data_IF_327206800448
#
_entry.id   IF_327206800448
#
_cell.length_a   1.000
_cell.length_b   1.000
_cell.length_c   1.000
_cell.angle_alpha   90.00
_cell.angle_beta   90.00
_cell.angle_gamma   90.00
#
_symmetry.space_group_name_H-M   'P 1'
#
loop_
_entity.id
_entity.type
_entity.pdbx_description
1 polymer ?
#
# COMPACT_ATOMS: atom_id res chain seq x y z
N UNK A 1 37.68 -2.97 -10.10
CA UNK A 1 37.66 -1.60 -9.26
C UNK A 1 36.25 -1.77 -8.84
N UNK A 2 35.41 -1.89 -7.72
CA UNK A 2 34.13 -2.05 -7.40
C UNK A 2 34.00 -0.28 -7.69
N UNK A 3 32.75 0.18 -8.18
CA UNK A 3 32.16 1.15 -7.95
C UNK A 3 31.63 1.75 -6.63
N UNK A 4 32.24 2.71 -6.24
CA UNK A 4 31.64 3.13 -4.95
C UNK A 4 30.01 3.12 -4.53
N UNK A 5 29.75 2.96 -3.51
CA UNK A 5 28.25 2.36 -2.98
C UNK A 5 27.62 3.73 -3.40
N UNK A 6 26.58 4.04 -3.78
CA UNK A 6 25.28 5.03 -4.42
C UNK A 6 24.40 5.25 -3.26
N UNK A 7 23.77 6.11 -3.25
CA UNK A 7 23.05 6.69 -1.83
C UNK A 7 21.64 6.71 -1.98
N UNK A 8 20.78 6.27 -1.38
CA UNK A 8 19.40 6.54 -1.50
C UNK A 8 18.65 7.14 -0.48
N UNK A 9 18.07 8.08 -0.41
CA UNK A 9 17.11 8.46 0.25
C UNK A 9 15.56 8.03 0.55
N UNK A 10 15.05 7.80 1.42
CA UNK A 10 13.53 6.54 1.58
C UNK A 10 12.69 7.64 2.24
N UNK A 11 11.63 8.25 1.92
CA UNK A 11 11.49 9.45 2.01
C UNK A 11 10.13 9.51 2.93
N UNK A 12 9.20 9.37 4.60
CA UNK A 12 8.32 8.90 5.07
C UNK A 12 8.00 10.08 5.25
N UNK A 13 6.52 10.43 4.94
CA UNK A 13 5.16 11.03 5.58
C UNK A 13 4.21 10.70 6.12
N UNK A 14 4.30 9.52 6.32
CA UNK A 14 3.33 8.75 7.05
C UNK A 14 3.59 6.99 7.43
N UNK A 15 3.07 6.47 8.42
CA UNK A 15 3.49 4.92 8.52
C UNK A 15 3.49 4.13 7.72
N UNK A 16 2.50 4.60 6.77
CA UNK A 16 2.09 3.26 5.21
C UNK A 16 3.26 3.36 4.21
N UNK A 17 4.25 3.97 4.56
CA UNK A 17 5.48 3.94 3.77
C UNK A 17 6.60 3.15 4.26
N UNK A 18 6.80 2.41 5.63
CA UNK A 18 7.38 1.36 5.63
C UNK A 18 7.29 -0.02 4.97
N UNK A 19 5.62 -0.04 4.93
CA UNK A 19 5.87 -1.02 3.88
C UNK A 19 6.36 -1.32 2.91
N UNK A 20 6.26 0.41 2.32
CA UNK A 20 6.59 0.51 0.41
C UNK A 20 7.92 0.40 0.57
N UNK A 21 8.71 0.94 1.57
CA UNK A 21 10.12 1.50 0.92
C UNK A 21 11.04 0.14 1.62
N UNK A 22 10.25 -0.79 2.67
CA UNK A 22 11.60 -1.57 3.07
C UNK A 22 12.05 -2.46 1.87
N UNK A 23 11.08 -3.20 1.32
CA UNK A 23 11.37 -4.16 -0.09
C UNK A 23 12.40 -3.36 -1.04
N UNK A 24 12.11 -1.82 -1.23
CA UNK A 24 12.97 -1.09 -2.10
C UNK A 24 14.33 -1.12 -0.95
N UNK A 25 14.63 -0.81 0.19
CA UNK A 25 15.75 -0.84 0.36
C UNK A 25 16.66 -1.89 0.67
N UNK A 26 15.92 -2.98 1.09
CA UNK A 26 16.59 -4.42 1.01
C UNK A 26 17.09 -4.68 -0.62
N UNK A 27 16.51 -4.20 -1.46
CA UNK A 27 16.96 -4.62 -2.70
C UNK A 27 18.32 -3.39 -3.13
N UNK A 28 18.25 -2.01 -2.67
CA UNK A 28 19.25 -1.41 -2.67
C UNK A 28 20.44 -1.92 -2.03
N UNK A 29 20.30 -2.58 -0.59
CA UNK A 29 21.19 -3.11 -0.03
C UNK A 29 22.12 -4.60 -0.58
N UNK A 30 21.10 -5.04 -1.28
CA UNK A 30 21.58 -6.57 -1.91
C UNK A 30 22.16 -5.86 -3.08
N UNK A 31 22.27 -5.07 -3.74
CA UNK A 31 22.62 -4.27 -4.97
C UNK A 31 24.29 -3.27 -4.41
N UNK A 32 24.60 -3.63 -2.60
CA UNK A 32 25.82 -3.32 -1.87
C UNK A 32 25.74 -1.87 -2.53
N UNK A 33 24.59 -1.31 -2.27
CA UNK A 33 24.15 0.40 -2.18
C UNK A 33 23.64 0.78 -0.82
N UNK A 34 23.49 2.12 -0.48
CA UNK A 34 23.18 2.64 1.00
C UNK A 34 22.26 3.29 0.58
N UNK A 35 21.09 2.69 1.63
CA UNK A 35 20.13 3.58 1.91
C UNK A 35 19.99 4.15 3.49
N UNK A 36 19.18 5.74 3.49
CA UNK A 36 18.91 6.20 4.40
C UNK A 36 17.18 6.76 4.46
N UNK A 37 17.00 6.73 5.93
CA UNK A 37 15.31 7.61 6.08
C UNK A 37 15.09 8.53 6.30
N UNK A 38 13.96 9.62 6.13
CA UNK A 38 13.85 10.64 6.36
C UNK A 38 12.70 10.89 6.82
N UNK A 39 12.66 10.58 7.86
CA UNK A 39 10.71 10.92 8.54
C UNK A 39 10.33 12.51 8.52
N UNK A 40 9.42 12.69 7.90
CA UNK A 40 8.84 14.02 8.28
C UNK A 40 7.96 14.06 9.74
N UNK A 41 7.99 14.91 10.24
CA UNK A 41 7.54 15.28 12.14
C UNK A 41 6.23 14.77 12.27
N UNK A 42 5.16 14.34 11.30
CA UNK A 42 3.73 13.94 10.99
C UNK A 42 3.73 12.35 11.29
N UNK A 43 5.12 11.98 10.71
CA UNK A 43 5.64 9.97 10.70
C UNK A 43 5.88 9.90 11.99
N UNK A 44 5.26 8.66 12.21
CA UNK A 44 5.64 8.16 13.46
C UNK A 44 7.01 7.24 13.17
N UNK A 45 8.09 7.30 14.31
CA UNK A 45 9.38 6.41 14.11
C UNK A 45 9.04 5.17 14.47
N UNK A 46 9.21 4.02 13.33
CA UNK A 46 8.95 2.50 13.46
C UNK A 46 10.27 2.27 12.64
N UNK A 47 11.45 2.68 12.71
CA UNK A 47 12.46 2.17 12.27
C UNK A 47 13.20 0.93 12.89
N UNK A 48 13.66 0.23 12.21
CA UNK A 48 14.54 -0.91 12.80
C UNK A 48 15.91 -0.11 13.37
N UNK A 49 16.51 -1.17 14.35
CA UNK A 49 17.99 -0.94 14.73
C UNK A 49 19.09 -0.62 13.78
N UNK A 50 18.72 -1.45 12.27
CA UNK A 50 19.61 -1.15 11.55
C UNK A 50 19.28 -0.54 10.47
N UNK A 51 18.58 0.36 10.23
CA UNK A 51 17.86 1.09 9.53
C UNK A 51 18.12 2.80 10.20
N UNK A 52 19.29 3.38 8.88
CA UNK A 52 19.63 4.33 8.81
C UNK A 52 18.96 5.65 8.85
N UNK A 53 18.53 6.18 10.15
CA UNK A 53 18.15 7.94 9.92
C UNK A 53 18.98 8.78 9.70
N UNK A 54 18.45 9.88 9.06
CA UNK A 54 18.84 11.33 8.46
C UNK A 54 17.76 11.93 9.57
N UNK A 55 18.33 12.60 10.52
CA UNK A 55 17.69 13.67 11.05
C UNK A 55 16.98 14.82 10.84
N UNK A 56 18.15 15.53 9.97
CA UNK A 56 18.11 16.86 9.62
C UNK A 56 17.83 17.11 8.00
N UNK A 57 17.32 17.78 7.43
CA UNK A 57 17.23 18.31 6.38
C UNK A 57 18.90 18.73 5.29
N UNK A 58 19.74 19.44 6.34
CA UNK A 58 20.74 19.75 6.01
C UNK A 58 21.41 18.34 5.95
N UNK A 59 21.82 17.40 6.92
CA UNK A 59 22.29 16.19 6.61
C UNK A 59 21.89 14.98 5.61
N UNK A 60 20.39 15.43 5.37
CA UNK A 60 19.86 15.16 3.69
C UNK A 60 20.34 15.67 2.47
N UNK A 61 20.81 16.56 2.64
CA UNK A 61 21.55 17.29 1.28
C UNK A 61 22.83 17.06 1.33
N UNK A 62 23.68 16.83 2.62
CA UNK A 62 24.69 16.32 2.80
C UNK A 62 25.35 14.76 2.40
N UNK A 63 24.09 14.18 2.73
CA UNK A 63 24.00 12.58 1.66
C UNK A 63 23.92 12.69 0.53
N UNK A 64 23.79 13.65 0.12
CA UNK A 64 23.35 14.18 -1.57
C UNK A 64 23.25 12.54 -2.18
N UNK A 65 22.03 11.80 -1.81
CA UNK A 65 21.16 10.80 -2.77
C UNK A 65 21.11 11.10 -4.44
N UNK A 66 21.39 9.85 -5.08
CA UNK A 66 21.17 9.82 -6.12
C UNK A 66 19.24 9.48 -6.93
N UNK A 67 19.17 8.87 -5.90
CA UNK A 67 17.54 9.01 -5.87
C UNK A 67 16.57 9.29 -4.63
N UNK A 68 15.68 10.00 -4.41
CA UNK A 68 14.57 10.21 -3.34
C UNK A 68 13.55 9.09 -3.53
N UNK A 69 13.16 8.09 -2.71
CA UNK A 69 11.68 7.57 -2.84
C UNK A 69 10.82 7.75 -2.14
N UNK A 70 9.39 8.05 -3.27
CA UNK A 70 8.14 8.54 -2.10
C UNK A 70 7.31 7.77 -2.36
N UNK A 71 6.34 7.13 -1.21
CA UNK A 71 5.23 6.72 -1.61
C UNK A 71 4.10 7.89 -1.56
N UNK A 72 4.34 9.29 -0.96
CA UNK A 72 3.67 10.30 -0.55
C UNK A 72 3.36 10.92 -1.84
N UNK A 73 2.40 11.76 -2.04
CA UNK A 73 2.00 12.66 -3.16
C UNK A 73 3.15 14.24 -3.44
N UNK A 74 3.99 14.04 -2.31
CA UNK A 74 4.46 15.13 -2.62
C UNK A 74 6.15 14.54 -2.14
N UNK A 75 7.23 15.22 -2.05
CA UNK A 75 8.92 15.62 -1.89
C UNK A 75 9.39 16.76 -1.76
N UNK A 76 10.60 17.16 -1.26
CA UNK A 76 11.13 18.37 -1.50
C UNK A 76 11.90 18.62 -2.53
N UNK A 77 11.14 19.69 -3.06
CA UNK A 77 12.30 20.11 -3.93
C UNK A 77 13.69 20.18 -4.28
N UNK A 78 14.27 20.65 -2.88
CA UNK A 78 15.34 21.42 -2.78
C UNK A 78 16.46 20.29 -2.32
N UNK A 79 15.72 18.93 -1.71
CA UNK A 79 16.65 17.76 -1.59
C UNK A 79 17.15 17.32 -3.41
N UNK A 80 18.53 16.91 -3.09
CA UNK A 80 18.90 16.43 -4.43
C UNK A 80 18.44 15.16 -4.95
N UNK A 81 18.88 14.78 -5.95
CA UNK A 81 18.57 13.48 -7.03
C UNK A 81 17.78 13.26 -7.20
N UNK A 82 17.06 12.42 -8.09
CA UNK A 82 15.94 12.26 -8.61
C UNK A 82 14.68 11.90 -7.53
N UNK A 83 13.71 12.51 -7.92
CA UNK A 83 12.64 12.04 -7.31
C UNK A 83 11.66 11.72 -8.15
N UNK A 84 10.94 10.08 -7.08
CA UNK A 84 10.72 8.65 -7.32
C UNK A 84 9.20 8.48 -6.99
N UNK A 85 8.18 8.88 -7.25
CA UNK A 85 6.90 8.26 -7.05
C UNK A 85 7.16 6.77 -6.94
N UNK A 86 6.65 6.20 -6.04
CA UNK A 86 6.11 4.70 -5.76
C UNK A 86 4.80 4.08 -5.35
N UNK A 87 4.09 5.27 -5.03
CA UNK A 87 2.92 5.50 -4.45
C UNK A 87 2.36 4.77 -3.30
N UNK A 88 1.42 5.15 -2.87
CA UNK A 88 1.10 3.80 -1.69
C UNK A 88 -0.31 3.42 -1.35
N UNK A 89 -0.61 2.89 -2.64
CA UNK A 89 -1.90 1.63 -3.28
C UNK A 89 -2.51 2.20 -4.66
N UNK A 90 -2.92 0.87 -5.01
CA UNK A 90 -3.91 0.84 -6.00
C UNK A 90 -5.03 2.02 -6.59
N UNK A 91 -5.20 2.47 -7.65
CA UNK A 91 -6.24 3.74 -7.89
C UNK A 91 -7.61 3.01 -7.56
N UNK A 92 -8.09 3.06 -6.67
CA UNK A 92 -9.72 2.56 -6.63
C UNK A 92 -10.81 3.84 -6.68
N UNK A 93 -11.45 4.08 -7.22
CA UNK A 93 -12.78 4.67 -6.95
C UNK A 93 -13.81 4.09 -5.93
N UNK A 94 -13.38 4.80 -4.79
CA UNK A 94 -14.27 5.29 -3.62
C UNK A 94 -15.18 5.58 -3.45
N UNK A 95 -15.39 6.89 -4.46
CA UNK A 95 -16.22 7.86 -4.39
C UNK A 95 -16.60 8.35 -5.67
N UNK A 96 -17.90 8.29 -5.72
CA UNK A 96 -18.20 8.54 -7.37
C UNK A 96 -18.25 10.01 -7.74
N UNK A 97 -18.11 10.86 -7.15
CA UNK A 97 -18.03 12.25 -7.03
C UNK A 97 -16.53 12.70 -7.00
N UNK A 98 -15.39 12.10 -7.14
CA UNK A 98 -14.10 12.69 -6.81
C UNK A 98 -13.10 12.14 -8.09
N UNK A 99 -12.90 13.04 -8.62
CA UNK A 99 -11.56 13.25 -9.47
C UNK A 99 -10.52 12.46 -8.76
N UNK A 100 -10.18 11.10 -8.88
CA UNK A 100 -8.91 10.03 -8.56
C UNK A 100 -7.81 10.90 -8.14
N UNK A 101 -7.32 10.89 -7.21
CA UNK A 101 -6.75 12.23 -6.44
C UNK A 101 -5.13 11.19 -7.06
N UNK A 102 -5.18 9.75 -7.59
CA UNK A 102 -4.21 8.88 -7.75
C UNK A 102 -3.64 9.41 -8.94
N UNK A 103 -4.36 10.43 -9.79
CA UNK A 103 -3.69 10.49 -11.34
C UNK A 103 -3.50 12.31 -11.09
N UNK A 104 -3.20 12.80 -10.39
CA UNK A 104 -3.17 14.38 -10.29
C UNK A 104 -1.78 14.79 -10.42
N UNK A 105 -1.07 15.36 -11.17
CA UNK A 105 0.55 15.06 -11.20
C UNK A 105 0.82 16.60 -11.04
N UNK A 106 1.23 16.58 -9.70
CA UNK A 106 1.81 17.93 -8.62
C UNK A 106 2.75 18.73 -8.92
N UNK A 107 3.78 18.06 -9.89
CA UNK A 107 5.42 18.62 -10.72
C UNK A 107 6.06 18.47 -9.38
N UNK A 108 6.37 17.45 -8.49
CA UNK A 108 7.35 16.94 -8.08
C UNK A 108 8.39 15.68 -8.04
N UNK A 109 7.50 14.79 -9.20
CA UNK A 109 8.62 14.25 -9.46
C UNK A 109 9.01 13.53 -10.74
N UNK A 110 10.20 13.02 -10.72
CA UNK A 110 11.05 13.04 -12.11
C UNK A 110 10.66 11.74 -12.83
N UNK A 111 9.89 10.83 -12.05
CA UNK A 111 9.86 9.52 -12.15
C UNK A 111 8.55 9.17 -11.64
N UNK A 112 7.41 8.66 -12.15
CA UNK A 112 6.07 7.54 -11.64
C UNK A 112 6.34 6.22 -12.09
N UNK A 113 6.53 5.01 -10.98
CA UNK A 113 6.76 3.83 -11.20
C UNK A 113 5.26 3.39 -11.00
N UNK A 114 4.93 3.02 -11.91
CA UNK A 114 3.24 2.91 -12.45
C UNK A 114 3.51 0.87 -12.26
N UNK A 115 1.78 0.73 -10.80
CA UNK A 115 1.73 -0.81 -10.90
C UNK A 115 1.28 -1.28 -11.68
N UNK A 116 0.51 -1.00 -13.26
CA UNK A 116 0.04 -2.04 -14.18
C UNK A 116 -0.83 -1.40 -14.70
N UNK A 117 -1.59 -2.32 -15.75
CA UNK A 117 -2.27 -2.13 -16.76
C UNK A 117 -3.67 -1.10 -16.61
N UNK A 118 -4.09 -1.04 -14.79
CA UNK A 118 -5.14 -0.15 -14.39
C UNK A 118 -4.69 1.32 -14.38
N UNK A 119 -3.10 1.59 -14.25
CA UNK A 119 -2.39 3.17 -14.25
C UNK A 119 -2.00 3.48 -14.99
N UNK A 120 -1.16 2.53 -16.14
CA UNK A 120 0.40 2.68 -16.62
C UNK A 120 0.18 4.03 -17.84
N UNK A 121 -1.32 3.50 -18.83
CA UNK A 121 -1.58 4.24 -19.98
C UNK A 121 -1.96 5.32 -19.96
N UNK A 122 -3.04 5.65 -18.55
CA UNK A 122 -2.93 6.75 -18.41
C UNK A 122 -1.66 7.99 -17.23
N UNK A 123 -0.70 7.53 -17.38
CA UNK A 123 0.22 8.00 -16.91
C UNK A 123 1.21 8.43 -18.08
N UNK A 124 1.38 7.14 -18.89
CA UNK A 124 2.25 7.46 -20.02
C UNK A 124 1.18 8.94 -20.82
N UNK A 125 -0.34 9.04 -21.16
CA UNK A 125 -0.65 9.95 -21.30
C UNK A 125 -0.46 11.62 -21.19
N UNK A 126 -0.24 11.41 -19.64
CA UNK A 126 -0.11 12.59 -19.11
C UNK A 126 1.48 13.17 -19.18
N UNK A 127 2.38 11.97 -18.82
CA UNK A 127 4.13 12.51 -19.56
C UNK A 127 3.82 13.04 -21.26
N UNK A 128 3.29 12.61 -21.93
CA UNK A 128 3.36 13.11 -23.18
C UNK A 128 2.81 14.16 -22.75
N UNK A 129 1.72 14.68 -22.76
CA UNK A 129 1.17 16.31 -22.00
C UNK A 129 1.59 16.72 -21.33
N UNK A 130 3.01 16.59 -20.36
CA UNK A 130 3.33 17.25 -19.37
C UNK A 130 4.48 17.37 -19.78
N UNK A 131 5.75 16.67 -19.99
CA UNK A 131 7.01 16.16 -20.89
C UNK A 131 8.37 16.72 -19.76
N UNK A 132 7.75 16.38 -18.43
CA UNK A 132 8.53 16.98 -17.40
C UNK A 132 9.20 15.82 -16.54
N UNK A 133 8.23 14.71 -16.65
CA UNK A 133 8.67 13.22 -15.73
C UNK A 133 8.68 12.26 -16.86
N UNK A 134 8.91 11.05 -16.46
CA UNK A 134 9.29 9.69 -16.92
C UNK A 134 7.79 8.75 -16.20
N UNK A 135 7.27 7.89 -17.38
CA UNK A 135 6.79 6.53 -16.46
C UNK A 135 7.27 5.30 -16.91
N UNK A 136 7.64 4.51 -15.50
CA UNK A 136 7.56 3.07 -15.77
C UNK A 136 6.95 2.31 -15.10
N UNK A 137 6.44 1.31 -16.26
CA UNK A 137 5.51 0.36 -15.31
C UNK A 137 6.48 -0.92 -14.37
N UNK A 138 6.48 -0.45 -13.35
CA UNK A 138 7.47 -1.43 -12.11
C UNK A 138 6.97 -2.46 -11.25
N UNK A 139 5.64 -2.60 -11.49
CA UNK A 139 5.19 -2.95 -10.20
C UNK A 139 5.14 -2.18 -8.78
N UNK A 140 4.30 -2.24 -7.89
CA UNK A 140 4.03 -1.66 -6.61
C UNK A 140 5.20 -2.68 -5.64
N UNK A 141 6.47 -1.77 -4.86
CA UNK A 141 7.11 -2.51 -4.10
C UNK A 141 6.75 -3.38 -3.18
N UNK A 142 5.58 -2.54 -2.25
CA UNK A 142 4.65 -3.04 -1.12
C UNK A 142 4.60 -4.83 -2.03
N UNK A 143 4.60 -4.71 -2.77
CA UNK A 143 4.13 -6.17 -3.40
C UNK A 143 4.71 -7.05 -3.65
N UNK A 144 6.35 -6.94 -3.37
CA UNK A 144 7.16 -7.69 -3.40
C UNK A 144 7.16 -8.35 -2.25
N UNK A 145 7.04 -8.23 -1.01
CA UNK A 145 6.68 -8.89 0.31
C UNK A 145 5.49 -10.31 -0.03
N UNK A 146 4.95 -9.99 -1.04
CA UNK A 146 3.37 -10.77 -1.44
C UNK A 146 4.40 -12.18 -2.18
N UNK A 147 5.07 -11.83 -2.88
CA UNK A 147 5.47 -12.80 -3.86
C UNK A 147 6.99 -13.39 -3.41
N UNK A 148 7.81 -12.97 -1.87
CA UNK A 148 8.49 -13.69 -1.68
C UNK A 148 8.68 -14.81 -0.83
N UNK A 149 9.17 -15.99 -0.85
CA UNK A 149 9.32 -16.90 -0.22
C UNK A 149 9.60 -17.19 0.98
N UNK A 150 10.03 -15.67 1.47
CA UNK A 150 10.92 -14.99 2.85
C UNK A 150 9.53 -15.39 4.24
N UNK A 151 8.52 -15.44 4.27
CA UNK A 151 7.17 -15.80 4.85
C UNK A 151 6.33 -16.85 4.89
N UNK A 152 6.86 -17.75 6.35
CA UNK A 152 6.50 -18.82 6.14
C UNK A 152 5.59 -18.85 7.90
N UNK A 153 4.16 -18.80 8.00
CA UNK A 153 3.44 -18.64 8.41
C UNK A 153 2.41 -19.80 9.57
N UNK A 154 3.11 -20.13 10.70
CA UNK A 154 2.24 -21.33 11.35
C UNK A 154 1.01 -21.32 11.88
N UNK A 155 0.22 -21.84 10.95
CA UNK A 155 -1.42 -21.90 11.47
C UNK A 155 -1.34 -22.85 12.69
N UNK A 156 -2.09 -22.35 13.68
CA UNK A 156 -2.55 -22.65 15.15
C UNK A 156 -3.69 -23.65 14.94
N UNK A 157 -4.75 -24.05 13.99
CA UNK A 157 -5.77 -24.79 13.57
C UNK A 157 -5.47 -25.09 12.09
N UNK A 158 -7.07 -26.08 12.37
CA UNK A 158 -6.90 -26.49 10.41
C UNK A 158 -8.33 -26.16 10.39
N UNK A 159 -9.04 -24.97 11.35
CA UNK A 159 -10.35 -24.73 10.87
C UNK A 159 -9.89 -23.18 9.68
N UNK A 160 -10.78 -23.12 9.02
CA UNK A 160 -10.43 -22.23 7.77
C UNK A 160 -10.76 -20.87 8.70
N UNK A 161 -9.95 -20.11 8.18
CA UNK A 161 -9.33 -18.35 9.51
C UNK A 161 -9.88 -17.54 7.99
N UNK A 162 -10.68 -16.94 8.85
CA UNK A 162 -11.86 -15.72 8.89
C UNK A 162 -11.26 -13.98 8.72
N UNK A 163 -10.69 -13.33 7.89
CA UNK A 163 -10.42 -11.95 8.06
C UNK A 163 -11.05 -10.97 8.29
N UNK A 164 -12.06 -10.57 9.02
CA UNK A 164 -12.26 -9.07 8.76
C UNK A 164 -11.29 -7.96 8.79
N UNK A 165 -11.71 -7.06 8.23
CA UNK A 165 -10.77 -5.85 7.71
C UNK A 165 -11.53 -4.55 7.21
N UNK A 166 -12.63 -4.42 8.14
CA UNK A 166 -13.54 -3.33 7.51
C UNK A 166 -12.98 -1.91 6.95
N UNK A 167 -13.52 -1.07 5.95
CA UNK A 167 -13.06 0.29 5.82
C UNK A 167 -13.48 1.64 7.12
N UNK A 168 -12.44 2.42 7.32
CA UNK A 168 -12.73 3.61 8.29
C UNK A 168 -13.38 4.69 7.89
N UNK A 169 -14.31 4.65 6.90
CA UNK A 169 -15.29 5.88 6.34
C UNK A 169 -16.70 5.67 6.63
N UNK A 170 -17.13 6.41 7.90
CA UNK A 170 -18.09 6.53 8.31
C UNK A 170 -19.15 6.60 6.77
N UNK A 171 -20.34 5.80 7.20
CA UNK A 171 -21.27 5.40 6.57
C UNK A 171 -21.18 4.09 4.88
N UNK A 172 -20.31 3.90 5.09
CA UNK A 172 -19.71 2.74 3.86
C UNK A 172 -18.72 2.36 4.67
N UNK A 173 -18.65 2.16 5.81
CA UNK A 173 -17.84 1.05 6.90
C UNK A 173 -18.99 0.21 7.57
N UNK A 174 -18.65 -1.15 7.66
CA UNK A 174 -19.68 -2.06 8.16
C UNK A 174 -19.26 -2.79 9.11
N UNK A 175 -17.89 -1.82 9.66
CA UNK A 175 -17.66 -2.19 11.49
C UNK A 175 -18.85 -2.02 12.37
N UNK A 176 -19.71 -0.69 12.06
CA UNK A 176 -21.11 -0.49 13.18
C UNK A 176 -22.27 -1.42 12.83
N UNK A 177 -22.05 -2.40 11.59
CA UNK A 177 -23.49 -2.84 11.06
C UNK A 177 -22.78 -4.57 11.75
N UNK A 178 -21.96 -5.00 11.40
CA UNK A 178 -21.44 -6.60 11.38
C UNK A 178 -21.12 -7.23 12.57
N UNK A 179 -21.24 -6.60 13.76
CA UNK A 179 -20.33 -6.94 15.12
C UNK A 179 -21.72 -7.99 15.48
N UNK A 180 -22.72 -7.90 15.42
CA UNK A 180 -23.80 -9.03 16.16
C UNK A 180 -23.90 -10.37 15.04
N UNK A 181 -23.40 -9.94 13.69
CA UNK A 181 -23.47 -10.69 12.77
C UNK A 181 -22.21 -11.91 12.70
N UNK A 182 -21.01 -11.13 13.04
CA UNK A 182 -19.66 -12.08 13.59
C UNK A 182 -19.24 -12.38 14.60
N UNK A 183 -20.34 -12.00 15.79
CA UNK A 183 -20.61 -12.66 16.83
C UNK A 183 -21.44 -13.76 16.78
N UNK A 184 -22.33 -13.78 16.42
CA UNK A 184 -23.18 -15.62 15.97
C UNK A 184 -22.32 -16.23 14.73
N UNK A 185 -21.62 -15.54 14.14
CA UNK A 185 -21.21 -16.36 12.99
C UNK A 185 -19.57 -17.01 13.83
N UNK A 186 -18.99 -16.68 14.60
CA UNK A 186 -18.02 -17.25 15.46
C UNK A 186 -18.41 -18.29 16.44
N UNK A 187 -19.22 -17.92 17.11
CA UNK A 187 -20.60 -19.07 18.06
C UNK A 187 -20.83 -19.87 17.03
N UNK A 188 -21.11 -20.03 16.10
CA UNK A 188 -22.28 -21.58 15.26
C UNK A 188 -21.55 -22.20 13.79
N UNK A 189 -20.30 -21.98 14.04
CA UNK A 189 -19.49 -21.92 12.77
C UNK A 189 -17.81 -22.23 13.25
N UNK A 190 -17.67 -23.63 12.67
CA UNK A 190 -16.61 -24.01 13.38
C UNK A 190 -15.03 -22.83 12.17
N UNK A 191 -15.20 -22.21 12.36
CA UNK A 191 -13.86 -20.89 11.76
C UNK A 191 -13.29 -20.30 13.35
N UNK A 192 -12.10 -20.05 12.79
CA UNK A 192 -11.34 -18.50 13.39
C UNK A 192 -11.60 -17.45 12.31
N UNK A 193 -11.43 -16.51 13.83
CA UNK A 193 -11.25 -15.03 13.04
C UNK A 193 -10.25 -14.32 13.61
N UNK A 194 -9.61 -13.04 12.54
CA UNK A 194 -9.03 -12.57 12.60
C UNK A 194 -9.79 -11.07 12.48
N UNK A 195 -9.47 -9.84 13.72
CA UNK A 195 -9.81 -8.45 13.31
C UNK A 195 -9.03 -7.69 13.41
N UNK A 196 -9.00 -6.82 12.15
CA UNK A 196 -8.55 -5.40 11.78
C UNK A 196 -9.34 -4.20 11.84
N UNK A 197 -8.66 -3.44 12.54
CA UNK A 197 -9.58 -2.05 11.68
C UNK A 197 -8.03 -0.85 11.57
N UNK A 198 -8.59 -0.39 10.64
CA UNK A 198 -7.72 0.38 10.16
C UNK A 198 -7.66 1.90 11.27
N UNK A 199 -6.10 2.38 10.91
CA UNK A 199 -5.59 2.96 12.10
C UNK A 199 -6.86 5.06 12.43
N UNK A 200 -7.46 5.18 11.11
CA UNK A 200 -7.72 6.18 11.21
C UNK A 200 -9.70 5.71 11.97
N UNK A 201 -9.87 4.54 11.68
CA UNK A 201 -10.86 3.75 12.55
C UNK A 201 -10.67 4.91 14.06
N UNK A 202 -11.74 5.87 14.66
CA UNK A 202 -11.48 6.54 15.70
C UNK A 202 -12.56 6.30 16.83
N UNK A 203 -13.12 5.62 16.51
CA UNK A 203 -14.63 5.33 17.29
C UNK A 203 -14.03 4.77 18.68
N UNK A 204 -13.89 4.77 19.51
CA UNK A 204 -13.24 3.86 20.72
C UNK A 204 -14.19 2.95 21.22
N UNK A 205 -15.35 3.12 21.12
CA UNK A 205 -16.37 2.44 21.57
C UNK A 205 -16.70 1.09 20.78
N UNK A 206 -16.74 1.32 19.72
CA UNK A 206 -16.62 0.17 18.82
C UNK A 206 -15.36 -0.81 18.87
N UNK A 207 -14.21 -0.27 18.69
CA UNK A 207 -13.29 -0.71 19.10
C UNK A 207 -13.09 -1.72 20.09
N UNK A 208 -13.57 -0.83 21.46
CA UNK A 208 -13.57 -1.98 22.61
C UNK A 208 -14.54 -3.30 22.44
N UNK A 209 -15.88 -2.77 21.79
CA UNK A 209 -16.63 -4.17 21.62
C UNK A 209 -16.04 -4.79 20.98
N UNK A 210 -15.63 -4.63 19.68
CA UNK A 210 -14.94 -5.75 19.33
C UNK A 210 -13.91 -6.38 20.10
N UNK A 211 -12.99 -5.70 20.73
CA UNK A 211 -11.73 -6.74 21.91
C UNK A 211 -12.56 -7.30 22.86
N UNK A 212 -13.79 -6.31 22.88
CA UNK A 212 -14.57 -7.75 24.46
C UNK A 212 -14.73 -8.93 23.66
N UNK A 213 -15.40 -8.99 22.69
CA UNK A 213 -15.66 -10.06 21.67
C UNK A 213 -14.75 -11.12 21.58
N UNK A 214 -13.72 -10.47 20.93
CA UNK A 214 -12.19 -11.30 21.24
C UNK A 214 -11.73 -11.81 22.85
N UNK A 215 -11.57 -11.14 23.89
CA UNK A 215 -11.32 -11.45 24.92
C UNK A 215 -12.47 -12.45 25.17
N UNK A 216 -13.86 -13.12 24.74
CA UNK A 216 -14.42 -13.52 25.59
C UNK A 216 -14.69 -14.97 24.55
N UNK A 217 -13.99 -14.51 22.88
CA UNK A 217 -14.37 -15.90 22.64
C UNK A 217 -12.70 -16.51 21.90
N UNK A 218 -12.57 -17.73 21.95
CA UNK A 218 -10.79 -18.32 21.97
C UNK A 218 -10.95 -18.43 20.41
N UNK A 219 -11.74 -18.55 19.85
CA UNK A 219 -11.83 -18.23 18.11
C UNK A 219 -11.60 -17.24 17.54
N UNK A 220 -11.52 -15.94 18.41
CA UNK A 220 -11.78 -14.75 17.67
C UNK A 220 -10.32 -13.91 18.21
N UNK A 221 -9.40 -13.36 17.13
CA UNK A 221 -8.23 -12.74 17.28
C UNK A 221 -8.44 -11.28 17.31
N UNK A 222 -8.20 -10.04 17.93
CA UNK A 222 -8.35 -8.63 17.55
C UNK A 222 -6.52 -8.55 17.27
N UNK A 223 -6.54 -8.44 15.91
CA UNK A 223 -4.72 -8.16 15.29
C UNK A 223 -4.69 -6.85 15.59
N UNK A 224 -3.46 -6.45 16.04
CA UNK A 224 -2.96 -5.32 15.55
C UNK A 224 -2.28 -5.00 14.17
N UNK A 225 -2.51 -3.85 13.65
CA UNK A 225 -2.49 -3.30 12.29
C UNK A 225 -1.06 -3.59 11.71
N UNK A 226 0.12 -4.00 12.52
CA UNK A 226 1.45 -3.55 12.13
C UNK A 226 1.72 -5.24 11.00
N UNK A 227 0.76 -6.20 11.60
CA UNK A 227 1.31 -7.24 10.96
C UNK A 227 -0.09 -7.69 9.78
N UNK A 228 -0.20 -6.62 9.16
CA UNK A 228 -0.73 -6.97 7.70
C UNK A 228 -0.70 -7.82 6.84
N UNK A 229 0.73 -8.32 6.53
CA UNK A 229 1.22 -9.49 5.80
C UNK A 229 0.47 -10.69 6.54
N UNK A 230 1.12 -10.48 7.60
CA UNK A 230 1.11 -12.14 8.34
C UNK A 230 -0.52 -12.30 8.75
N UNK A 231 -1.54 -11.29 8.76
CA UNK A 231 -2.82 -11.55 9.18
C UNK A 231 -3.56 -11.86 7.77
N UNK A 232 -2.95 -11.71 6.18
CA UNK A 232 -3.16 -12.50 5.23
C UNK A 232 -2.98 -13.81 4.82
N UNK A 233 -1.34 -13.63 5.19
CA UNK A 233 -1.34 -15.13 4.85
C UNK A 233 -2.12 -16.25 5.77
N UNK A 234 -2.32 -16.00 6.88
CA UNK A 234 -2.91 -17.01 7.93
C UNK A 234 -4.14 -17.08 7.84
N UNK A 235 -4.51 -16.07 6.69
CA UNK A 235 -6.62 -16.30 6.45
C UNK A 235 -6.90 -17.10 5.05
N UNK A 236 -7.73 -17.03 5.18
CA UNK A 236 -8.43 -18.09 3.79
C UNK A 236 -9.61 -17.18 3.39
N UNK A 237 -10.20 -16.50 3.49
CA UNK A 237 -11.32 -15.38 3.04
C UNK A 237 -11.12 -14.33 3.80
N UNK A 238 -11.60 -13.35 3.28
CA UNK A 238 -11.62 -11.82 3.78
C UNK A 238 -12.82 -11.57 3.54
N UNK A 239 -13.45 -10.84 4.90
CA UNK A 239 -14.63 -10.35 4.87
C UNK A 239 -14.26 -8.66 5.16
N UNK A 240 -14.79 -7.72 4.26
CA UNK A 240 -14.56 -6.60 4.07
C UNK A 240 -15.67 -6.10 3.22
N UNK A 241 -15.41 -4.64 2.65
CA UNK A 241 -16.52 -3.88 2.44
C UNK A 241 -15.71 -2.68 1.13
N UNK A 242 -16.10 -1.74 1.40
CA UNK A 242 -15.46 -1.03 0.11
C UNK A 242 -13.83 -0.02 0.75
N UNK A 243 -13.28 -1.54 0.39
CA UNK A 243 -11.56 -1.00 0.51
C UNK A 243 -10.70 -1.71 -0.50
N UNK A 244 -9.64 -0.61 -0.45
CA UNK A 244 -8.57 -0.58 -1.51
C UNK A 244 -7.51 -2.57 -1.00
N UNK A 245 -8.01 -2.75 0.40
CA UNK A 245 -6.95 -3.74 0.85
C UNK A 245 -7.36 -4.87 0.66
N UNK A 246 -8.65 -4.95 -0.04
CA UNK A 246 -9.39 -6.29 -0.76
C UNK A 246 -8.30 -7.10 -2.14
N UNK A 247 -7.35 -5.71 -2.74
CA UNK A 247 -6.60 -6.09 -4.30
C UNK A 247 -5.75 -6.31 -3.91
N UNK A 248 -4.98 -6.05 -2.48
CA UNK A 248 -3.83 -6.65 -2.03
C UNK A 248 -4.16 -7.73 -1.25
N UNK A 249 -5.14 -8.43 -0.39
CA UNK A 249 -5.51 -9.96 -0.17
C UNK A 249 -5.77 -10.40 -1.35
N UNK A 250 -6.44 -10.12 -2.42
CA UNK A 250 -6.75 -11.02 -3.38
C UNK A 250 -5.26 -11.08 -4.72
N UNK A 251 -4.35 -10.21 -4.32
CA UNK A 251 -2.79 -11.03 -4.86
C UNK A 251 -2.76 -12.32 -4.56
N UNK A 252 -2.94 -12.39 -3.26
CA UNK A 252 -2.29 -13.95 -2.84
C UNK A 252 -3.00 -14.92 -3.11
N UNK A 253 -4.52 -14.30 -4.25
CA UNK A 253 -5.14 -15.55 -4.76
C UNK A 253 -6.26 -16.13 -3.94
N UNK A 254 -6.41 -15.34 -2.61
CA UNK A 254 -7.34 -15.54 -1.71
C UNK A 254 -8.69 -14.99 -2.04
N UNK A 255 -9.89 -15.52 -2.28
CA UNK A 255 -11.39 -15.12 -2.22
C UNK A 255 -11.63 -14.03 -1.24
N UNK A 256 -12.26 -13.10 -1.40
CA UNK A 256 -13.49 -12.06 -0.48
C UNK A 256 -14.22 -12.06 -1.06
N UNK A 257 -15.42 -11.28 0.64
CA UNK A 257 -16.81 -11.51 0.38
C UNK A 257 -16.78 -10.59 1.09
N UNK A 258 -17.07 -9.55 0.53
CA UNK A 258 -17.89 -7.87 0.60
C UNK A 258 -19.10 -7.93 0.70
N UNK A 259 -19.43 -6.91 1.90
CA UNK A 259 -21.18 -6.53 2.48
C UNK A 259 -21.08 -4.52 1.89
N UNK A 260 -22.38 -4.61 1.24
CA UNK A 260 -22.62 -3.66 0.60
C UNK A 260 -21.09 -2.92 -0.31
N UNK A 261 -20.60 -3.47 -0.92
CA UNK A 261 -19.71 -2.68 -1.79
C UNK A 261 -19.96 -1.95 -2.90
N UNK A 262 -19.19 -0.69 -3.04
CA UNK A 262 -19.69 0.66 -3.49
C UNK A 262 -19.89 0.64 -5.35
N UNK A 263 -18.81 -0.67 -5.31
CA UNK A 263 -18.40 -0.81 -7.14
C UNK A 263 -18.03 -2.50 -6.65
N UNK A 264 -19.07 -3.03 -6.45
CA UNK A 264 -18.78 -4.40 -6.36
C UNK A 264 -18.60 -5.25 -7.83
N UNK A 265 -17.94 -6.39 -8.08
CA UNK A 265 -17.77 -6.98 -9.30
C UNK A 265 -17.11 -8.47 -9.53
N UNK A 266 -17.24 -9.11 -10.57
CA UNK A 266 -17.47 -10.56 -10.29
C UNK A 266 -16.01 -10.84 -9.83
N UNK A 267 -14.93 -10.26 -9.42
CA UNK A 267 -13.71 -10.66 -8.55
C UNK A 267 -14.62 -10.95 -6.89
N UNK A 268 -15.31 -9.94 -6.57
CA UNK A 268 -16.37 -10.70 -4.94
C UNK A 268 -17.35 -10.86 -5.45
N UNK A 269 -17.51 -11.65 -3.92
CA UNK A 269 -18.76 -12.35 -3.72
C UNK A 269 -19.35 -10.91 -2.99
N UNK A 270 -20.12 -10.29 -3.01
CA UNK A 270 -20.87 -9.00 -2.66
C UNK A 270 -22.48 -9.65 -2.08
N UNK A 271 -22.33 -8.97 -1.09
CA UNK A 271 -24.18 -9.07 -0.49
C UNK A 271 -24.25 -7.95 0.43
N UNK A 272 -25.33 -7.52 0.47
CA UNK A 272 -26.84 -6.36 0.76
C UNK A 272 -27.47 -6.60 1.96
N UNK A 273 -27.60 -7.78 2.45
CA UNK A 273 -27.92 -8.49 4.16
C UNK A 273 -26.66 -8.89 4.79
N UNK A 274 -26.79 -8.98 6.12
CA UNK A 274 -26.13 -9.20 6.89
C UNK A 274 -26.50 -10.96 7.00
N UNK A 275 -27.63 -11.46 6.94
CA UNK A 275 -27.58 -12.92 6.89
C UNK A 275 -27.11 -13.75 6.35
N UNK A 276 -27.02 -13.14 4.76
CA UNK A 276 -26.26 -13.91 3.94
C UNK A 276 -24.52 -14.12 3.60
N UNK A 277 -23.95 -13.17 4.46
CA UNK A 277 -22.66 -13.43 5.07
C UNK A 277 -21.57 -14.35 5.42
N UNK A 278 -23.15 -15.48 5.70
CA UNK A 278 -22.48 -17.08 6.60
C UNK A 278 -22.71 -17.75 5.42
N UNK A 279 -23.21 -17.89 4.05
CA UNK A 279 -23.30 -18.81 3.39
C UNK A 279 -22.42 -18.18 2.23
N UNK A 280 -22.14 -17.14 1.89
CA UNK A 280 -21.05 -16.27 1.07
C UNK A 280 -19.81 -16.30 1.43
N UNK A 281 -19.00 -16.40 2.51
CA UNK A 281 -18.02 -17.12 3.19
C UNK A 281 -17.46 -18.81 2.80
N UNK A 282 -18.87 -19.65 2.89
CA UNK A 282 -19.19 -20.92 3.22
C UNK A 282 -18.66 -21.15 1.28
N UNK A 283 -19.10 -20.29 0.47
CA UNK A 283 -19.24 -19.98 -1.41
C UNK A 283 -17.43 -19.88 -1.33
N UNK A 284 -17.02 -18.66 -0.80
CA UNK A 284 -15.45 -18.29 -0.86
C UNK A 284 -14.47 -19.59 -0.48
N UNK A 285 -15.17 -20.31 0.57
CA UNK A 285 -14.00 -20.97 0.81
C UNK A 285 -13.76 -22.44 -0.02
N UNK A 286 -15.39 -23.28 -0.68
CA UNK A 286 -14.95 -23.40 -1.93
C UNK A 286 -14.17 -23.36 -3.20
N UNK A 287 -13.62 -22.06 -3.30
CA UNK A 287 -12.90 -21.45 -4.49
C UNK A 287 -13.17 -21.69 -5.69
N UNK A 288 -14.57 -21.44 -5.81
CA UNK A 288 -14.95 -21.60 -7.37
C UNK A 288 -13.88 -20.95 -8.57
N UNK A 289 -13.93 -21.98 -9.17
CA UNK A 289 -13.30 -21.76 -10.11
C UNK A 289 -13.20 -20.31 -11.25
N UNK A 290 -14.65 -19.93 -11.25
CA UNK A 290 -14.87 -19.12 -12.24
C UNK A 290 -14.68 -17.64 -11.41
N UNK A 291 -14.62 -17.72 -9.87
CA UNK A 291 -14.48 -16.31 -8.90
C UNK A 291 -12.88 -16.54 -8.94
N UNK A 292 -12.03 -17.60 -9.05
CA UNK A 292 -10.42 -17.60 -8.87
C UNK A 292 -9.60 -16.78 -10.21
N UNK A 293 -10.56 -16.90 -10.99
CA UNK A 293 -10.13 -16.64 -12.13
C UNK A 293 -10.72 -15.03 -12.66
N UNK A 294 -11.39 -14.83 -12.02
CA UNK A 294 -11.97 -13.35 -11.97
C UNK A 294 -10.85 -12.79 -10.73
N UNK A 295 -10.49 -13.08 -9.71
CA UNK A 295 -9.50 -13.05 -8.94
C UNK A 295 -7.98 -12.44 -10.06
N UNK A 296 -7.55 -13.41 -10.75
CA UNK A 296 -6.48 -13.23 -11.21
C UNK A 296 -6.29 -12.17 -12.84
N UNK A 297 -7.56 -12.24 -13.35
CA UNK A 297 -7.97 -11.04 -14.04
C UNK A 297 -7.74 -9.59 -13.61
N UNK A 298 -8.30 -9.67 -12.71
CA UNK A 298 -8.45 -8.18 -11.85
C UNK A 298 -7.65 -7.67 -11.10
N UNK A 299 -6.36 -8.59 -10.30
CA UNK A 299 -5.00 -8.68 -9.48
C UNK A 299 -3.98 -8.53 -10.57
N UNK A 300 -4.16 -9.00 -12.23
CA UNK A 300 -3.25 -8.75 -13.12
C UNK A 300 -3.36 -7.50 -14.27
N UNK A 301 -4.62 -6.78 -13.45
CA UNK A 301 -4.97 -5.52 -14.30
C UNK A 301 -4.50 -4.30 -13.42
N UNK A 302 -4.23 -4.61 -11.97
CA UNK A 302 -3.69 -3.67 -10.88
C UNK A 302 -2.09 -3.79 -11.16
N UNK A 303 -1.76 -5.04 -11.07
CA UNK A 303 -0.13 -5.28 -10.75
C UNK A 303 0.52 -6.34 -11.73
N UNK A 304 1.13 -5.39 -12.46
CA UNK A 304 1.53 -5.72 -13.48
C UNK A 304 3.17 -7.46 -13.39
N UNK A 305 3.40 -7.12 -12.57
CA UNK A 305 4.47 -8.04 -11.80
C UNK A 305 4.18 -8.78 -10.94
N UNK A 306 4.08 -10.26 -10.87
CA UNK A 306 4.02 -10.51 -8.97
C UNK A 306 4.86 -11.54 -8.84
N UNK A 307 6.49 -11.49 -9.05
CA UNK A 307 7.37 -12.31 -8.96
C UNK A 307 9.08 -11.97 -8.22
N UNK A 308 7.95 -10.81 -6.97
CA UNK A 308 8.84 -10.08 -6.16
C UNK A 308 9.51 -9.31 -6.27
N UNK A 309 9.98 -8.71 -7.62
CA UNK A 309 11.51 -8.21 -8.20
C UNK A 309 10.77 -6.57 -9.00
N UNK A 310 9.89 -6.22 -7.90
CA UNK A 310 9.49 -5.03 -8.49
C UNK A 310 10.37 -3.44 -7.61
N UNK A 311 11.11 -3.86 -6.63
CA UNK A 311 11.79 -3.24 -6.43
C UNK A 311 12.85 -2.90 -6.88
N UNK A 312 13.64 -3.82 -7.49
CA UNK A 312 14.57 -3.95 -8.42
C UNK A 312 14.25 -3.47 -10.24
N UNK A 313 13.17 -3.48 -10.56
CA UNK A 313 12.72 -2.50 -11.74
C UNK A 313 12.59 -0.97 -11.07
N UNK A 314 12.40 -0.74 -9.97
CA UNK A 314 12.36 0.41 -9.49
C UNK A 314 13.58 1.37 -9.77
N UNK A 315 14.50 0.84 -9.06
CA UNK A 315 16.29 0.96 -9.07
C UNK A 315 16.67 0.93 -10.77
N UNK A 316 16.45 -0.20 -11.57
CA UNK A 316 16.73 0.44 -12.79
C UNK A 316 15.56 1.28 -13.85
N UNK A 317 14.66 1.82 -13.28
CA UNK A 317 14.01 2.71 -14.39
C UNK A 317 14.62 3.98 -13.39
N UNK A 318 15.08 4.36 -11.91
CA UNK A 318 16.19 5.38 -11.85
C UNK A 318 17.43 5.64 -12.96
N UNK A 319 18.27 4.09 -13.44
CA UNK A 319 19.44 4.07 -14.03
C UNK A 319 18.89 4.32 -15.21
N UNK A 320 18.01 3.90 -16.01
CA UNK A 320 17.64 4.21 -17.16
C UNK A 320 16.89 5.94 -17.19
N UNK A 321 16.53 6.04 -16.22
CA UNK A 321 15.96 7.97 -16.24
C UNK A 321 17.25 8.83 -15.96
N UNK A 322 18.47 8.26 -15.38
CA UNK A 322 19.67 8.99 -15.23
C UNK A 322 20.26 9.21 -16.65
N UNK A 323 20.65 8.00 -17.06
CA UNK A 323 21.22 7.58 -18.41
C UNK A 323 20.93 8.30 -19.47
N UNK A 324 19.47 8.45 -19.71
CA UNK A 324 19.19 8.58 -20.70
C UNK A 324 17.94 10.33 -20.65
N UNK A 325 17.58 10.68 -19.71
CA UNK A 325 16.40 11.76 -19.43
C UNK A 325 16.90 12.73 -18.83
N UNK A 326 17.82 12.47 -17.42
CA UNK A 326 18.06 13.23 -17.23
C UNK A 326 19.12 14.70 -17.75
N UNK A 327 18.09 16.15 -17.31
CA UNK A 327 18.67 17.34 -17.80
C UNK A 327 18.00 17.23 -19.27
N UNK A 328 17.07 16.57 -20.12
CA UNK A 328 16.64 16.42 -21.44
C UNK A 328 15.09 16.76 -21.44
N UNK A 329 14.35 16.73 -19.94
CA UNK A 329 13.30 17.13 -20.01
C UNK A 329 12.96 18.06 -20.08
N UNK A 330 11.65 19.10 -20.42
CA UNK A 330 10.81 20.22 -20.01
C UNK A 330 11.33 20.56 -18.10
N UNK A 331 11.86 21.63 -17.85
CA UNK A 331 11.43 22.25 -16.80
C UNK A 331 9.81 22.03 -16.06
N UNK A 332 9.83 21.54 -14.58
CA UNK A 332 8.97 21.31 -13.89
C UNK A 332 8.17 22.38 -13.55
N UNK A 333 6.90 22.97 -13.03
CA UNK A 333 6.51 23.88 -12.66
C UNK A 333 6.74 24.19 -11.43
N UNK A 334 6.76 25.67 -11.91
CA UNK A 334 7.58 26.28 -10.28
C UNK A 334 7.21 26.39 -8.96
N UNK A 335 5.59 25.71 -8.96
CA UNK A 335 4.92 25.75 -7.57
C UNK A 335 5.01 26.09 -6.30
N UNK A 336 5.05 27.48 -6.70
CA UNK A 336 5.76 28.50 -5.35
C UNK A 336 4.82 28.40 -4.44
N UNK A 337 3.63 28.63 -4.48
CA UNK A 337 2.74 28.41 -2.90
C UNK A 337 3.36 26.84 -2.25
N UNK A 338 2.75 25.75 -3.34
CA UNK A 338 3.11 24.23 -3.07
C UNK A 338 4.72 24.57 -2.23
N UNK A 339 5.51 24.74 -2.43
CA UNK A 339 6.98 25.03 -2.24
C UNK A 339 7.04 25.80 -0.76
N UNK A 340 6.68 26.65 -0.94
CA UNK A 340 6.53 27.59 0.16
C UNK A 340 5.98 26.79 1.61
N UNK A 341 4.81 25.93 0.97
CA UNK A 341 3.84 25.42 2.39
C UNK A 341 4.94 24.06 2.64
N UNK A 342 5.55 23.81 1.88
CA UNK A 342 6.22 22.33 2.28
C UNK A 342 7.56 23.19 2.92
N UNK A 343 7.97 24.03 2.76
CA UNK A 343 9.54 24.60 3.43
C UNK A 343 8.85 25.20 4.43
N UNK A 344 7.72 26.05 5.23
CA UNK A 344 7.26 26.27 6.41
C UNK A 344 6.97 25.20 6.84
N UNK A 345 6.32 23.59 6.63
CA UNK A 345 5.76 22.40 7.35
C UNK A 345 7.15 21.88 7.78
N UNK A 346 8.28 22.14 6.83
CA UNK A 346 9.85 20.91 6.78
C UNK A 346 10.42 22.10 8.23
N UNK A 347 10.58 23.64 8.61
CA UNK A 347 11.08 24.56 9.02
C UNK A 347 12.76 24.57 7.87
N UNK A 348 12.27 25.25 6.96
CA UNK A 348 13.48 24.83 6.12
C UNK A 348 13.07 26.07 5.90
N UNK A 349 13.88 27.37 5.53
CA UNK A 349 14.10 28.89 5.69
C UNK A 349 14.81 29.28 4.45
N UNK A 350 16.24 28.39 3.97
CA UNK A 350 17.10 28.68 2.95
C UNK A 350 16.75 28.56 1.96
N UNK A 351 17.24 29.72 0.63
CA UNK A 351 16.48 29.78 -0.43
C UNK A 351 17.51 29.18 -1.56
#
# INVERSE_FOLDING_TARGET
>A
MERPPRRYLLYASLSYAYAILRPLQEEIRRRGDEAAWFLEPSCPDMLLLDERRISTLRDAIRWNPIAIFAPGNHIPDFLPGVKVAVFHGYPMKKRIEKIDDHFTIRGWFDIYCTQGPSSTPYFRMLEKRHGFFKVYETGWTKADSFFSNSYHVERSSDRPVILYSPTFTKGISSAWDLLPTIKRLAATRQWDWIITFHPKLDDQQLIDDYQRMADKMPNVEFARLNKGLETFLRSDVMLCDSSSITVEYMMLGKPVVTYRNTHPGPHLIDVRNADDIGQAIETALTRPEALMQEIDRYTSHHEAHRDGHNSSRVLDAVDDFIARHAGHLRHKPLNLIRRLKLRLKLRYYHL
#
